data_IF_266178126662
#
_entry.id   IF_266178126662
#
_cell.length_a   1.000
_cell.length_b   1.000
_cell.length_c   1.000
_cell.angle_alpha   90.00
_cell.angle_beta   90.00
_cell.angle_gamma   90.00
#
_symmetry.space_group_name_H-M   'P 1'
#
loop_
_entity.id
_entity.type
_entity.pdbx_description
1 polymer ?
#
# COMPACT_ATOMS: atom_id res chain seq x y z
N UNK A 1 -73.48 70.22 -49.69
CA UNK A 1 -74.20 71.51 -49.17
C UNK A 1 -73.71 72.75 -50.82
N UNK A 2 -74.91 72.11 -51.72
CA UNK A 2 -74.59 73.33 -52.62
C UNK A 2 -75.87 73.42 -53.74
N UNK A 3 -76.56 72.73 -53.11
CA UNK A 3 -78.11 72.53 -54.06
C UNK A 3 -78.83 73.49 -53.46
N UNK A 4 -78.63 74.11 -52.32
CA UNK A 4 -79.71 74.91 -51.27
C UNK A 4 -79.46 76.04 -52.09
N UNK A 5 -78.35 76.80 -52.20
CA UNK A 5 -77.89 78.35 -53.13
C UNK A 5 -78.70 78.84 -54.16
N UNK A 6 -78.96 77.19 -54.82
CA UNK A 6 -79.28 77.64 -56.93
C UNK A 6 -80.69 77.84 -56.47
N UNK A 7 -81.56 77.38 -55.45
CA UNK A 7 -82.61 77.10 -55.47
C UNK A 7 -83.61 78.67 -54.76
N UNK A 8 -83.21 79.14 -54.16
CA UNK A 8 -82.78 80.32 -53.61
C UNK A 8 -82.62 81.84 -53.96
N UNK A 9 -81.90 81.84 -55.35
CA UNK A 9 -81.90 82.10 -56.82
C UNK A 9 -82.46 82.46 -57.81
N UNK A 10 -83.55 81.07 -57.91
CA UNK A 10 -84.67 81.13 -58.89
C UNK A 10 -85.62 81.65 -58.31
N UNK A 11 -85.83 81.62 -57.42
CA UNK A 11 -87.22 82.21 -56.61
C UNK A 11 -87.29 83.83 -56.28
N UNK A 12 -85.81 84.54 -56.16
CA UNK A 12 -86.16 86.08 -56.44
C UNK A 12 -86.09 86.21 -57.64
N UNK A 13 -85.55 86.25 -58.73
CA UNK A 13 -85.84 86.06 -59.83
C UNK A 13 -87.11 86.32 -60.74
N UNK A 14 -88.08 85.44 -59.83
CA UNK A 14 -89.46 85.47 -59.93
C UNK A 14 -90.51 86.70 -59.90
N UNK A 15 -90.02 86.86 -58.37
CA UNK A 15 -90.65 88.26 -57.70
C UNK A 15 -90.43 89.22 -58.84
N UNK A 16 -89.12 89.55 -58.36
CA UNK A 16 -88.99 90.99 -59.63
C UNK A 16 -88.85 91.14 -61.09
N UNK A 17 -89.36 90.35 -61.56
CA UNK A 17 -89.93 90.13 -63.06
C UNK A 17 -91.52 90.40 -63.27
N UNK A 18 -92.65 89.66 -61.92
CA UNK A 18 -93.80 90.14 -61.58
C UNK A 18 -94.16 91.28 -61.52
N UNK A 19 -92.59 92.08 -60.84
CA UNK A 19 -93.44 93.94 -60.66
C UNK A 19 -93.44 94.54 -62.02
N UNK A 20 -92.27 94.38 -63.06
CA UNK A 20 -92.17 94.98 -63.84
C UNK A 20 -92.90 95.03 -65.33
N UNK A 21 -93.36 93.31 -65.02
CA UNK A 21 -94.24 93.19 -66.04
C UNK A 21 -95.54 94.02 -66.11
N UNK A 22 -95.93 94.27 -64.72
CA UNK A 22 -97.71 95.05 -64.43
C UNK A 22 -97.45 96.34 -64.95
N UNK A 23 -96.89 96.84 -64.52
CA UNK A 23 -96.66 98.34 -64.37
C UNK A 23 -96.27 98.50 -66.57
N UNK A 24 -95.84 97.32 -66.82
CA UNK A 24 -95.23 96.99 -68.68
C UNK A 24 -97.02 97.03 -69.29
N UNK A 25 -97.57 96.12 -68.97
CA UNK A 25 -98.81 95.86 -69.20
C UNK A 25 -99.92 97.03 -69.83
N UNK A 26 -99.97 97.95 -68.22
CA UNK A 26 -100.76 98.52 -68.55
C UNK A 26 -100.52 100.18 -69.30
N UNK A 27 -99.28 100.25 -69.64
CA UNK A 27 -98.55 101.59 -70.02
C UNK A 27 -98.88 100.97 -71.31
N UNK A 28 -98.11 99.52 -72.29
CA UNK A 28 -98.79 98.58 -73.16
C UNK A 28 -100.54 99.12 -74.20
N UNK A 29 -101.23 98.67 -73.14
CA UNK A 29 -102.77 98.86 -73.32
C UNK A 29 -103.03 100.24 -73.50
N UNK A 30 -102.45 101.13 -72.68
CA UNK A 30 -102.99 102.47 -73.00
C UNK A 30 -102.47 103.45 -74.24
N UNK A 31 -101.37 102.91 -74.25
CA UNK A 31 -100.74 102.54 -76.25
C UNK A 31 -101.84 102.52 -77.05
N UNK A 32 -101.69 101.28 -76.78
CA UNK A 32 -103.02 100.45 -77.96
C UNK A 32 -104.14 100.88 -78.13
N UNK A 33 -104.93 101.78 -77.16
CA UNK A 33 -106.45 102.04 -76.82
C UNK A 33 -106.02 103.55 -77.71
N UNK A 34 -105.07 104.44 -77.59
CA UNK A 34 -104.87 105.42 -77.92
C UNK A 34 -104.68 105.60 -79.85
N UNK A 35 -103.74 104.67 -80.11
CA UNK A 35 -103.40 104.05 -81.35
C UNK A 35 -104.89 103.57 -82.18
N UNK A 36 -105.68 103.10 -81.66
CA UNK A 36 -106.86 102.16 -82.27
C UNK A 36 -107.90 103.32 -82.67
N UNK A 37 -108.08 104.35 -82.00
CA UNK A 37 -109.13 105.79 -82.25
C UNK A 37 -108.45 106.67 -83.38
N UNK A 38 -107.03 106.43 -83.78
CA UNK A 38 -107.13 106.66 -85.01
C UNK A 38 -107.21 106.82 -86.40
N UNK A 39 -107.41 105.57 -86.52
CA UNK A 39 -107.85 104.60 -87.55
C UNK A 39 -109.59 104.49 -87.79
N UNK A 40 -110.38 105.51 -87.32
CA UNK A 40 -110.94 104.97 -88.77
C UNK A 40 -111.90 105.97 -89.44
N UNK A 41 -112.60 104.99 -90.34
CA UNK A 41 -113.09 105.60 -91.80
C UNK A 41 -112.31 106.59 -92.38
N UNK A 42 -111.71 105.44 -93.46
CA UNK A 42 -112.02 105.84 -95.11
C UNK A 42 -111.64 104.20 -95.21
N UNK A 43 -112.80 103.66 -96.28
CA UNK A 43 -112.92 102.34 -96.66
C UNK A 43 -111.43 101.69 -97.69
N UNK A 44 -110.75 101.70 -96.67
CA UNK A 44 -109.26 100.85 -97.57
C UNK A 44 -109.38 99.96 -98.21
N UNK A 45 -108.71 100.17 -99.77
CA UNK A 45 -108.78 99.69 -100.65
C UNK A 45 -108.56 98.13 -100.40
N UNK A 46 -108.86 96.87 -101.38
CA UNK A 46 -108.46 95.53 -100.57
C UNK A 46 -107.22 95.48 -100.82
N UNK A 47 -106.73 96.21 -101.04
CA UNK A 47 -105.25 96.49 -101.61
C UNK A 47 -103.87 96.88 -100.18
N UNK A 48 -104.40 98.08 -99.30
CA UNK A 48 -104.15 98.58 -98.25
C UNK A 48 -104.48 97.46 -96.79
N UNK A 49 -105.41 96.52 -96.98
CA UNK A 49 -105.40 95.68 -95.96
C UNK A 49 -104.89 94.19 -96.38
N UNK A 50 -104.99 94.29 -97.51
CA UNK A 50 -103.75 93.20 -97.73
C UNK A 50 -102.59 93.30 -97.48
N UNK A 51 -101.91 94.45 -97.84
CA UNK A 51 -100.60 95.12 -97.30
C UNK A 51 -100.42 95.10 -95.44
N UNK A 52 -101.44 95.10 -95.25
CA UNK A 52 -101.77 95.37 -93.38
C UNK A 52 -101.82 93.64 -92.84
N UNK A 53 -102.60 93.06 -93.43
CA UNK A 53 -102.33 91.34 -92.97
C UNK A 53 -100.52 91.05 -93.90
N UNK A 54 -100.40 91.45 -94.83
CA UNK A 54 -99.05 91.04 -95.17
C UNK A 54 -98.01 91.23 -94.37
N UNK A 55 -98.05 92.59 -93.79
CA UNK A 55 -96.95 92.63 -92.51
C UNK A 55 -97.50 92.42 -91.12
N UNK A 56 -98.85 91.81 -91.12
CA UNK A 56 -99.01 91.04 -89.48
C UNK A 56 -98.79 89.98 -89.99
N UNK A 57 -98.45 88.71 -90.68
CA UNK A 57 -97.88 87.96 -90.99
C UNK A 57 -96.87 87.61 -91.33
N UNK A 58 -96.15 88.12 -91.69
CA UNK A 58 -94.05 88.64 -91.78
C UNK A 58 -94.20 88.74 -90.37
N UNK A 59 -94.56 89.62 -89.44
CA UNK A 59 -94.42 89.74 -88.04
C UNK A 59 -94.66 88.29 -87.42
N UNK A 60 -95.86 87.67 -87.71
CA UNK A 60 -96.64 86.17 -86.77
C UNK A 60 -95.18 85.26 -87.19
N UNK A 61 -94.62 85.57 -88.46
CA UNK A 61 -93.60 84.82 -88.96
C UNK A 61 -92.20 84.77 -88.42
N UNK A 62 -91.96 86.31 -87.99
CA UNK A 62 -91.41 86.29 -87.67
C UNK A 62 -90.82 86.51 -86.04
N UNK A 63 -91.63 86.21 -85.33
CA UNK A 63 -91.88 85.86 -83.71
C UNK A 63 -91.59 84.54 -84.07
N UNK A 64 -92.42 83.59 -84.72
CA UNK A 64 -92.24 82.00 -84.90
C UNK A 64 -91.26 81.20 -85.13
N UNK A 65 -90.47 82.16 -86.18
CA UNK A 65 -88.76 82.08 -86.28
C UNK A 65 -87.70 82.36 -85.25
N UNK A 66 -88.56 83.46 -84.45
CA UNK A 66 -87.41 83.97 -82.79
C UNK A 66 -87.95 83.00 -81.76
N UNK A 67 -89.14 82.37 -81.74
CA UNK A 67 -89.51 81.03 -80.53
C UNK A 67 -88.74 80.55 -81.14
N UNK A 68 -88.55 79.65 -82.29
CA UNK A 68 -88.25 78.29 -82.65
C UNK A 68 -86.74 78.55 -82.32
N UNK A 69 -85.83 79.49 -82.49
CA UNK A 69 -84.41 79.69 -82.39
C UNK A 69 -84.47 79.73 -80.85
N UNK A 70 -85.33 80.10 -80.20
CA UNK A 70 -84.82 80.51 -78.58
C UNK A 70 -84.74 79.03 -78.23
N UNK A 71 -86.16 78.29 -78.23
CA UNK A 71 -86.54 77.16 -78.03
C UNK A 71 -85.31 76.23 -78.82
N UNK A 72 -84.97 76.09 -79.71
CA UNK A 72 -83.27 75.44 -80.15
C UNK A 72 -82.18 75.82 -78.95
N UNK A 73 -81.85 76.94 -79.03
CA UNK A 73 -80.85 77.60 -78.06
C UNK A 73 -80.94 76.98 -77.05
N UNK A 74 -82.37 76.77 -76.21
CA UNK A 74 -82.26 76.30 -74.76
C UNK A 74 -82.69 74.72 -74.81
N UNK A 75 -82.93 74.42 -75.65
CA UNK A 75 -82.66 72.77 -75.79
C UNK A 75 -81.07 72.44 -75.81
N UNK A 76 -80.27 73.07 -76.67
CA UNK A 76 -78.98 72.92 -77.18
C UNK A 76 -78.46 73.01 -75.86
N UNK A 77 -78.33 73.91 -74.78
CA UNK A 77 -77.93 74.24 -73.22
C UNK A 77 -78.36 73.37 -72.76
N UNK A 78 -79.35 73.03 -72.64
CA UNK A 78 -80.61 71.63 -71.87
C UNK A 78 -79.33 70.45 -72.20
N UNK A 79 -79.16 70.38 -73.13
CA UNK A 79 -78.69 68.42 -73.64
C UNK A 79 -77.00 69.10 -72.99
N UNK A 80 -76.19 70.23 -73.49
CA UNK A 80 -75.24 70.17 -72.98
C UNK A 80 -75.10 70.51 -71.75
N UNK A 81 -76.19 71.02 -70.73
CA UNK A 81 -75.73 70.69 -69.14
C UNK A 81 -75.95 69.49 -69.04
N UNK A 82 -76.85 68.82 -69.45
CA UNK A 82 -77.42 66.97 -69.14
C UNK A 82 -75.79 66.28 -69.62
N UNK A 83 -75.36 66.48 -70.64
CA UNK A 83 -73.62 65.82 -70.84
C UNK A 83 -72.82 66.11 -70.33
N UNK A 84 -72.65 67.15 -69.75
CA UNK A 84 -71.48 67.46 -68.70
C UNK A 84 -71.83 67.40 -67.45
N UNK A 85 -73.22 67.39 -67.33
CA UNK A 85 -73.18 66.69 -65.95
C UNK A 85 -73.29 65.25 -65.86
N UNK A 86 -73.46 63.97 -66.64
CA UNK A 86 -73.19 62.51 -67.12
C UNK A 86 -71.55 62.67 -67.10
N UNK A 87 -71.14 63.63 -67.83
CA UNK A 87 -69.41 63.07 -68.08
C UNK A 87 -68.88 63.52 -66.52
N UNK A 88 -68.89 64.29 -65.87
CA UNK A 88 -68.95 64.75 -64.26
C UNK A 88 -69.76 63.68 -63.47
N UNK A 89 -70.21 63.00 -63.22
CA UNK A 89 -70.69 61.77 -62.62
C UNK A 89 -69.71 60.68 -63.13
N UNK A 90 -70.13 60.66 -64.54
CA UNK A 90 -68.75 59.16 -65.05
C UNK A 90 -67.49 59.49 -64.64
N UNK A 91 -67.32 60.50 -64.23
CA UNK A 91 -65.88 60.95 -63.99
C UNK A 91 -65.62 60.56 -62.18
N UNK A 92 -66.13 61.05 -61.71
CA UNK A 92 -66.88 60.32 -60.38
C UNK A 92 -67.31 58.97 -59.87
N UNK A 93 -67.42 58.54 -60.51
CA UNK A 93 -67.36 57.03 -60.33
C UNK A 93 -66.43 56.05 -60.98
N UNK A 94 -65.47 56.67 -62.28
CA UNK A 94 -64.40 55.78 -62.61
C UNK A 94 -63.44 56.16 -61.49
N UNK A 95 -63.50 57.51 -60.27
CA UNK A 95 -62.45 57.61 -59.79
C UNK A 95 -62.65 57.17 -58.33
N UNK A 96 -64.39 56.80 -58.04
CA UNK A 96 -64.55 56.10 -56.88
C UNK A 96 -64.04 54.76 -57.36
N UNK A 97 -64.46 54.13 -58.74
CA UNK A 97 -64.16 52.84 -59.00
C UNK A 97 -62.74 52.37 -58.53
N UNK A 98 -61.60 53.64 -58.99
CA UNK A 98 -60.05 53.50 -59.12
C UNK A 98 -59.73 53.62 -57.26
N UNK A 99 -60.31 54.29 -56.59
CA UNK A 99 -60.14 54.34 -55.67
C UNK A 99 -60.15 53.02 -54.36
N UNK A 100 -61.22 52.47 -54.17
CA UNK A 100 -61.69 50.96 -54.21
C UNK A 100 -60.37 50.26 -54.75
N UNK A 101 -60.49 49.97 -55.77
CA UNK A 101 -59.59 48.88 -56.68
C UNK A 101 -57.95 49.18 -55.99
N UNK A 102 -57.40 50.65 -55.90
CA UNK A 102 -56.35 50.98 -55.33
C UNK A 102 -56.50 50.35 -53.68
N UNK A 103 -57.85 50.24 -52.81
CA UNK A 103 -57.47 49.95 -51.83
C UNK A 103 -57.87 48.32 -51.63
N UNK A 104 -58.25 47.51 -52.31
CA UNK A 104 -58.21 46.42 -52.61
C UNK A 104 -57.20 46.02 -53.04
N UNK A 105 -56.15 46.23 -54.05
CA UNK A 105 -54.66 46.27 -54.15
C UNK A 105 -54.05 46.11 -53.25
N UNK A 106 -53.98 47.46 -52.58
CA UNK A 106 -53.07 47.50 -51.46
C UNK A 106 -53.17 46.47 -49.95
N UNK A 107 -54.54 46.15 -49.55
CA UNK A 107 -55.07 44.90 -49.00
C UNK A 107 -54.12 43.52 -48.98
N UNK A 108 -54.54 43.09 -50.41
CA UNK A 108 -53.77 41.98 -51.08
C UNK A 108 -52.29 42.15 -51.43
N UNK A 109 -51.85 43.05 -51.59
CA UNK A 109 -50.11 43.19 -51.36
C UNK A 109 -49.66 43.11 -49.80
N UNK A 110 -50.11 43.65 -49.26
CA UNK A 110 -50.05 43.65 -47.51
C UNK A 110 -50.17 42.07 -46.93
N UNK A 111 -51.56 41.44 -47.43
CA UNK A 111 -51.43 40.19 -46.81
C UNK A 111 -50.52 38.86 -47.51
N UNK A 112 -50.55 39.34 -48.79
CA UNK A 112 -49.26 38.53 -49.92
C UNK A 112 -47.73 38.67 -49.16
N UNK A 113 -47.24 40.09 -48.62
CA UNK A 113 -46.66 40.41 -47.83
C UNK A 113 -46.23 39.49 -46.15
N UNK A 114 -47.43 39.51 -46.15
CA UNK A 114 -47.93 38.52 -44.38
C UNK A 114 -47.57 37.43 -44.73
N UNK A 115 -47.97 36.35 -45.74
CA UNK A 115 -47.57 35.29 -45.70
C UNK A 115 -46.59 35.12 -46.31
N UNK A 116 -45.98 35.84 -47.14
CA UNK A 116 -44.71 35.44 -47.59
C UNK A 116 -43.32 36.01 -46.14
N UNK A 117 -43.52 36.39 -45.71
CA UNK A 117 -43.24 36.44 -44.16
C UNK A 117 -43.18 35.60 -43.57
N UNK A 118 -44.19 35.10 -43.11
CA UNK A 118 -44.81 34.11 -42.21
C UNK A 118 -44.32 32.97 -42.66
N UNK A 119 -44.38 32.75 -44.32
CA UNK A 119 -43.50 31.50 -44.63
C UNK A 119 -42.38 31.20 -44.77
N UNK A 120 -41.43 32.17 -44.48
CA UNK A 120 -40.04 32.45 -44.52
C UNK A 120 -39.87 32.22 -42.77
N UNK A 121 -40.25 33.01 -42.22
CA UNK A 121 -39.96 32.78 -40.89
C UNK A 121 -40.19 31.44 -40.00
N UNK A 122 -40.98 30.58 -40.62
CA UNK A 122 -41.06 29.32 -40.58
C UNK A 122 -40.46 28.30 -41.02
N UNK A 123 -40.02 28.27 -42.18
CA UNK A 123 -38.71 27.44 -43.01
C UNK A 123 -37.76 27.87 -42.05
N UNK A 124 -37.36 29.51 -41.88
CA UNK A 124 -36.04 29.59 -40.96
C UNK A 124 -36.03 28.90 -40.16
N UNK A 125 -37.18 28.94 -38.92
CA UNK A 125 -37.46 28.40 -37.77
C UNK A 125 -37.25 26.79 -37.42
N UNK A 126 -37.86 25.86 -38.60
CA UNK A 126 -37.53 24.70 -39.34
C UNK A 126 -35.97 24.13 -39.36
N UNK A 127 -35.21 24.99 -39.94
CA UNK A 127 -33.34 25.33 -40.03
C UNK A 127 -33.05 25.62 -38.52
N UNK A 128 -33.24 26.58 -38.07
CA UNK A 128 -32.76 26.67 -36.83
C UNK A 128 -32.98 25.70 -35.41
N UNK A 129 -34.27 24.86 -35.65
CA UNK A 129 -34.58 23.39 -34.63
C UNK A 129 -33.39 22.61 -34.98
N UNK A 130 -33.36 22.11 -36.56
CA UNK A 130 -32.49 21.25 -37.47
C UNK A 130 -31.23 21.74 -36.56
N UNK A 131 -30.60 23.01 -36.70
CA UNK A 131 -29.23 23.48 -36.40
C UNK A 131 -29.33 22.94 -34.81
N UNK A 132 -30.06 23.44 -34.21
CA UNK A 132 -30.49 23.37 -32.52
C UNK A 132 -29.60 21.47 -32.07
N UNK A 133 -31.11 20.71 -32.60
CA UNK A 133 -30.87 19.85 -33.00
C UNK A 133 -29.44 18.77 -33.24
N UNK A 134 -29.29 19.24 -34.61
CA UNK A 134 -27.79 18.79 -34.58
C UNK A 134 -26.53 19.29 -33.94
N UNK A 135 -26.49 20.45 -33.44
CA UNK A 135 -25.54 20.99 -32.23
C UNK A 135 -25.32 20.17 -30.95
N UNK A 136 -26.66 19.98 -30.54
CA UNK A 136 -27.25 19.51 -29.42
C UNK A 136 -26.46 17.38 -29.85
N UNK A 137 -26.58 17.17 -30.66
CA UNK A 137 -25.84 15.89 -30.99
C UNK A 137 -24.70 15.88 -30.80
N UNK A 138 -24.17 16.95 -31.61
CA UNK A 138 -22.93 16.53 -31.90
C UNK A 138 -22.15 17.18 -30.30
N UNK A 139 -22.34 17.75 -29.79
CA UNK A 139 -22.27 17.81 -28.15
C UNK A 139 -21.96 17.10 -27.03
N UNK A 140 -23.29 16.13 -27.17
CA UNK A 140 -23.49 14.72 -26.75
C UNK A 140 -22.60 14.06 -27.17
N UNK A 141 -22.20 13.73 -28.60
CA UNK A 141 -21.24 13.06 -29.17
C UNK A 141 -19.96 12.84 -28.51
N UNK A 142 -19.81 14.51 -28.55
CA UNK A 142 -18.34 14.99 -27.97
C UNK A 142 -18.19 14.39 -26.60
N UNK A 143 -19.14 14.67 -25.58
CA UNK A 143 -18.95 14.42 -23.90
C UNK A 143 -18.97 12.80 -24.09
N UNK A 144 -20.22 12.15 -24.71
CA UNK A 144 -19.45 10.91 -24.26
C UNK A 144 -17.94 10.06 -25.01
N UNK A 145 -17.49 10.94 -26.22
CA UNK A 145 -16.05 10.52 -26.26
C UNK A 145 -14.79 11.05 -25.18
N UNK A 146 -15.51 12.11 -24.65
CA UNK A 146 -14.46 12.50 -23.45
C UNK A 146 -14.59 11.65 -22.38
N UNK A 147 -16.09 11.61 -21.92
CA UNK A 147 -16.49 10.17 -20.92
C UNK A 147 -15.81 9.06 -21.13
N UNK A 148 -15.40 8.23 -22.61
CA UNK A 148 -15.19 7.14 -22.75
C UNK A 148 -13.73 7.28 -22.83
N UNK A 149 -13.02 8.27 -23.22
CA UNK A 149 -11.46 8.72 -22.82
C UNK A 149 -10.96 8.32 -21.56
N UNK A 150 -11.96 9.56 -20.69
CA UNK A 150 -11.48 9.47 -19.31
C UNK A 150 -11.74 8.30 -18.37
N UNK A 151 -12.96 7.57 -18.40
CA UNK A 151 -13.02 5.79 -18.10
C UNK A 151 -12.00 4.93 -18.40
N UNK A 152 -11.56 5.28 -20.12
CA UNK A 152 -10.21 4.02 -20.36
C UNK A 152 -8.80 4.82 -19.73
N UNK A 153 -8.75 6.30 -19.56
CA UNK A 153 -7.20 6.27 -18.84
C UNK A 153 -7.80 6.08 -17.28
N UNK A 154 -8.83 6.42 -16.85
CA UNK A 154 -8.77 6.01 -15.21
C UNK A 154 -8.44 4.63 -14.87
N UNK A 155 -9.08 3.56 -16.38
CA UNK A 155 -9.31 2.45 -15.95
C UNK A 155 -7.61 1.88 -16.17
N UNK A 156 -6.58 2.19 -17.25
CA UNK A 156 -5.48 1.51 -17.74
C UNK A 156 -4.62 2.35 -15.97
N UNK A 157 -4.53 3.53 -15.73
CA UNK A 157 -4.40 4.30 -14.87
C UNK A 157 -4.76 3.64 -13.18
N UNK A 158 -5.97 3.18 -12.90
CA UNK A 158 -6.13 1.77 -11.76
C UNK A 158 -5.46 0.57 -12.32
N UNK A 159 -5.43 0.21 -13.24
CA UNK A 159 -4.75 -1.31 -13.66
C UNK A 159 -3.24 -1.16 -12.93
N UNK A 160 -2.34 0.16 -14.17
CA UNK A 160 -1.09 0.15 -13.74
C UNK A 160 -0.80 0.50 -11.81
N UNK A 161 -1.38 0.97 -11.50
CA UNK A 161 -1.36 1.32 -9.97
C UNK A 161 -1.88 0.00 -9.03
N UNK A 162 -2.67 -0.64 -9.63
CA UNK A 162 -3.08 -2.08 -8.71
C UNK A 162 -1.81 -2.59 -9.26
N UNK A 163 -0.95 -3.29 -10.07
CA UNK A 163 0.18 -3.66 -10.57
C UNK A 163 1.29 -3.28 -9.26
N UNK A 164 1.44 -2.39 -9.42
CA UNK A 164 2.54 -1.83 -8.47
C UNK A 164 2.46 -1.95 -7.01
N UNK A 165 0.86 -1.82 -6.57
CA UNK A 165 0.65 -1.90 -5.66
C UNK A 165 0.73 -3.59 -5.04
N UNK A 166 0.16 -4.38 -5.75
CA UNK A 166 0.59 -6.10 -5.91
C UNK A 166 2.22 -6.30 -5.49
N UNK A 167 2.74 -5.74 -6.21
CA UNK A 167 4.79 -5.72 -6.47
C UNK A 167 4.65 -5.24 -5.50
N UNK A 168 4.79 -4.36 -4.55
CA UNK A 168 4.96 -3.67 -2.92
C UNK A 168 4.60 -4.41 -2.06
N UNK A 169 3.57 -4.99 -2.32
CA UNK A 169 2.69 -5.44 -1.11
C UNK A 169 3.21 -7.23 -1.09
N UNK A 170 3.68 -7.71 -2.45
CA UNK A 170 4.23 -8.79 -2.16
C UNK A 170 5.78 -8.70 -1.66
N UNK A 171 6.53 -7.55 -1.90
CA UNK A 171 8.25 -7.41 -1.72
C UNK A 171 7.93 -7.23 0.17
N UNK A 172 6.94 -5.86 0.23
CA UNK A 172 6.55 -6.24 1.59
C UNK A 172 6.71 -7.50 2.52
N UNK A 173 5.81 -8.71 1.96
CA UNK A 173 5.57 -9.91 2.35
C UNK A 173 6.82 -10.83 2.48
N UNK A 174 7.39 -10.33 1.39
CA UNK A 174 8.95 -11.22 1.52
C UNK A 174 9.81 -10.71 2.23
N UNK A 175 9.45 -9.70 2.61
CA UNK A 175 10.74 -8.78 3.61
C UNK A 175 10.48 -9.24 4.96
N UNK A 176 9.03 -9.10 5.30
CA UNK A 176 8.48 -9.56 6.73
C UNK A 176 8.71 -11.22 6.44
N UNK A 177 8.28 -11.99 6.16
CA UNK A 177 9.25 -13.67 5.90
C UNK A 177 10.87 -13.21 6.12
N UNK A 178 11.34 -12.65 5.77
CA UNK A 178 12.84 -13.03 5.85
C UNK A 178 13.03 -12.24 7.37
N UNK A 179 12.43 -11.11 7.53
CA UNK A 179 12.91 -10.91 9.06
C UNK A 179 12.02 -11.55 10.13
N UNK A 180 10.78 -12.08 10.29
CA UNK A 180 10.72 -13.72 10.95
C UNK A 180 11.82 -14.41 10.59
N UNK A 181 12.32 -14.72 9.56
CA UNK A 181 13.10 -16.09 9.75
C UNK A 181 14.65 -15.62 10.39
N UNK A 182 14.70 -14.50 10.43
CA UNK A 182 16.15 -13.70 11.36
C UNK A 182 15.70 -13.62 12.35
N UNK A 183 14.57 -13.57 13.16
CA UNK A 183 13.96 -13.56 14.46
C UNK A 183 13.92 -14.74 14.91
N UNK A 184 13.22 -16.19 13.73
CA UNK A 184 13.57 -17.24 14.53
C UNK A 184 15.54 -17.96 14.70
N UNK A 185 16.07 -17.56 13.77
CA UNK A 185 17.36 -17.58 14.06
C UNK A 185 17.76 -16.93 15.18
N UNK A 186 17.53 -15.82 15.68
CA UNK A 186 18.01 -14.98 16.81
C UNK A 186 17.47 -15.73 17.90
N UNK A 187 16.07 -15.88 18.53
CA UNK A 187 15.50 -16.99 19.05
C UNK A 187 16.06 -18.22 19.12
N UNK A 188 16.42 -18.79 18.46
CA UNK A 188 17.48 -20.71 18.50
C UNK A 188 18.70 -20.25 18.83
N UNK A 189 19.17 -19.24 18.66
CA UNK A 189 20.34 -19.04 19.22
C UNK A 189 20.68 -18.28 20.70
N UNK A 190 19.82 -17.53 21.02
CA UNK A 190 19.58 -16.88 22.11
C UNK A 190 18.98 -18.91 23.08
N UNK A 191 18.70 -19.43 22.85
CA UNK A 191 18.21 -20.67 23.36
C UNK A 191 19.47 -21.55 23.27
N UNK A 192 20.39 -21.79 22.75
CA UNK A 192 21.70 -22.47 22.52
C UNK A 192 22.72 -22.03 23.81
N UNK A 193 22.55 -20.26 23.07
CA UNK A 193 23.56 -19.61 24.63
C UNK A 193 23.05 -19.85 25.93
N UNK A 194 21.66 -19.84 26.44
CA UNK A 194 21.19 -20.35 27.31
C UNK A 194 21.72 -22.09 27.94
N UNK A 195 21.36 -22.99 27.12
CA UNK A 195 21.91 -24.18 27.50
C UNK A 195 23.36 -24.45 27.35
N UNK A 196 23.54 -23.39 26.66
CA UNK A 196 25.72 -23.53 26.65
C UNK A 196 25.89 -22.98 28.25
N UNK A 197 25.06 -21.63 28.41
CA UNK A 197 25.67 -21.06 30.31
C UNK A 197 25.31 -22.07 31.41
N UNK A 198 24.35 -22.93 31.26
CA UNK A 198 24.17 -23.66 31.67
C UNK A 198 25.27 -25.15 31.71
N UNK A 199 25.62 -25.65 30.70
CA UNK A 199 26.54 -26.42 30.36
C UNK A 199 28.00 -25.99 31.42
N UNK A 200 27.90 -24.59 30.75
CA UNK A 200 29.42 -24.15 31.24
C UNK A 200 29.45 -23.70 33.20
N UNK A 201 28.17 -23.43 33.23
CA UNK A 201 27.92 -23.54 35.00
C UNK A 201 28.37 -24.75 35.60
N UNK A 202 27.84 -26.10 34.78
CA UNK A 202 27.82 -27.42 35.50
C UNK A 202 29.57 -27.73 35.73
N UNK A 203 29.97 -27.52 34.27
CA UNK A 203 31.58 -27.42 34.12
C UNK A 203 32.05 -26.92 35.24
N UNK A 204 32.34 -25.95 35.25
CA UNK A 204 32.94 -25.29 36.28
C UNK A 204 32.20 -25.39 37.81
N UNK A 205 31.32 -26.09 38.00
CA UNK A 205 31.06 -26.55 39.12
C UNK A 205 31.69 -27.89 39.49
N UNK A 206 31.50 -28.57 38.64
CA UNK A 206 32.33 -30.25 38.08
C UNK A 206 33.82 -29.69 38.41
N UNK A 207 34.83 -28.34 38.36
CA UNK A 207 36.35 -28.07 38.04
C UNK A 207 36.02 -27.99 39.64
N UNK A 208 35.78 -27.20 39.97
CA UNK A 208 35.57 -26.31 41.58
C UNK A 208 35.31 -27.60 42.39
N UNK A 209 34.91 -28.66 41.91
CA UNK A 209 34.61 -29.69 42.86
C UNK A 209 36.00 -30.75 42.66
N UNK A 210 36.74 -31.11 41.63
CA UNK A 210 37.86 -31.85 41.25
C UNK A 210 38.90 -30.97 42.19
N UNK A 211 39.16 -29.54 41.65
CA UNK A 211 40.01 -28.76 42.37
C UNK A 211 39.68 -29.20 43.89
N UNK A 212 38.71 -29.61 44.60
CA UNK A 212 38.65 -29.55 46.01
C UNK A 212 38.92 -31.16 46.07
N UNK A 213 38.84 -32.06 45.49
CA UNK A 213 39.11 -33.05 45.34
C UNK A 213 40.71 -33.43 45.23
N UNK A 214 41.39 -32.67 44.47
CA UNK A 214 42.56 -32.89 44.31
C UNK A 214 43.45 -32.11 45.67
N UNK A 215 42.73 -31.28 46.43
CA UNK A 215 43.28 -30.66 47.69
C UNK A 215 43.13 -31.43 48.78
N UNK A 216 41.58 -32.45 48.83
CA UNK A 216 41.52 -33.52 49.93
C UNK A 216 41.87 -34.36 49.71
N UNK A 217 43.23 -34.67 49.68
CA UNK A 217 43.77 -35.91 49.35
C UNK A 217 43.52 -36.78 51.06
N UNK A 218 43.15 -38.24 51.24
CA UNK A 218 42.53 -38.29 52.74
C UNK A 218 44.02 -37.90 53.60
N UNK A 219 44.04 -36.90 54.31
CA UNK A 219 44.89 -36.70 55.38
C UNK A 219 44.02 -36.81 56.41
N UNK A 220 44.37 -37.95 57.11
CA UNK A 220 44.07 -38.26 58.67
C UNK A 220 44.21 -36.88 59.34
N UNK A 221 43.16 -36.54 60.11
CA UNK A 221 43.69 -35.34 61.27
C UNK A 221 44.55 -34.93 62.55
N UNK A 222 45.33 -34.37 62.40
CA UNK A 222 46.06 -34.09 63.91
C UNK A 222 45.70 -32.36 63.36
N UNK A 223 45.16 -31.62 64.59
CA UNK A 223 45.00 -30.42 64.69
C UNK A 223 46.48 -29.84 64.63
N UNK A 224 46.78 -28.83 63.89
CA UNK A 224 47.10 -27.61 64.13
C UNK A 224 47.60 -26.81 63.04
N UNK A 225 46.82 -25.78 62.97
CA UNK A 225 46.86 -24.80 61.46
C UNK A 225 48.38 -23.92 61.42
N UNK A 226 48.69 -23.36 60.51
CA UNK A 226 48.54 -22.48 59.71
C UNK A 226 49.89 -22.49 58.55
N UNK A 227 49.37 -22.40 57.11
CA UNK A 227 50.22 -21.03 56.61
C UNK A 227 50.27 -21.37 54.99
N UNK A 228 49.57 -20.92 53.95
CA UNK A 228 49.22 -20.66 52.66
C UNK A 228 50.63 -20.16 52.29
N UNK A 229 51.53 -20.52 51.35
CA UNK A 229 51.26 -20.96 49.74
C UNK A 229 52.74 -21.81 49.00
N UNK A 230 52.85 -22.03 47.64
CA UNK A 230 53.63 -23.00 46.66
C UNK A 230 54.57 -23.44 47.14
N UNK A 231 53.54 -24.71 46.97
CA UNK A 231 54.67 -25.66 46.29
C UNK A 231 53.65 -26.92 45.59
N UNK A 232 53.40 -26.41 44.06
CA UNK A 232 53.47 -27.58 42.95
C UNK A 232 54.53 -28.32 42.84
N UNK A 233 55.12 -29.20 42.80
CA UNK A 233 55.75 -30.19 42.57
C UNK A 233 56.61 -31.01 43.56
N UNK A 234 55.73 -30.97 44.83
CA UNK A 234 56.28 -32.21 46.09
C UNK A 234 55.23 -33.17 46.22
N UNK A 235 54.34 -33.50 46.24
CA UNK A 235 53.06 -34.38 46.63
C UNK A 235 53.18 -35.47 46.14
N UNK A 236 54.03 -35.92 45.66
CA UNK A 236 54.26 -36.96 45.23
C UNK A 236 55.32 -37.84 46.06
N UNK A 237 55.88 -36.88 46.81
CA UNK A 237 57.10 -37.35 47.71
C UNK A 237 56.30 -38.22 49.17
N UNK A 238 55.09 -37.52 49.49
CA UNK A 238 54.69 -37.62 50.43
C UNK A 238 53.61 -38.99 50.38
N UNK A 239 53.39 -39.74 49.13
CA UNK A 239 52.91 -40.76 49.23
C UNK A 239 54.22 -41.60 49.38
N UNK A 240 54.90 -41.72 48.39
CA UNK A 240 56.09 -42.60 48.40
C UNK A 240 56.91 -42.71 50.20
N UNK A 241 56.90 -42.01 50.34
CA UNK A 241 57.51 -41.88 51.72
C UNK A 241 56.68 -42.83 52.71
N UNK A 242 55.30 -42.04 52.40
CA UNK A 242 54.24 -43.22 53.62
C UNK A 242 54.23 -44.84 53.30
N UNK A 243 54.38 -45.31 52.07
CA UNK A 243 54.55 -46.49 51.35
C UNK A 243 55.88 -47.04 51.87
N UNK A 244 57.09 -45.93 51.89
CA UNK A 244 58.26 -46.40 52.47
C UNK A 244 58.22 -46.77 53.85
N UNK A 245 57.27 -46.08 54.47
CA UNK A 245 57.43 -46.28 56.53
C UNK A 245 56.58 -47.56 56.58
N UNK A 246 55.15 -47.61 55.47
CA UNK A 246 54.62 -49.22 55.89
C UNK A 246 55.77 -50.26 55.42
N UNK A 247 56.38 -50.07 54.52
CA UNK A 247 56.95 -51.17 54.19
C UNK A 247 58.06 -51.39 55.07
N UNK A 248 58.81 -50.15 55.43
CA UNK A 248 59.65 -50.31 56.75
C UNK A 248 58.95 -50.83 58.21
N UNK A 249 58.40 -49.90 58.44
CA UNK A 249 57.36 -50.53 60.59
C UNK A 249 56.58 -52.16 59.81
N UNK A 250 56.03 -52.51 58.99
CA UNK A 250 55.66 -53.91 59.06
C UNK A 250 56.39 -54.91 59.34
N UNK A 251 56.17 -55.56 60.43
CA UNK A 251 56.52 -56.83 61.49
C UNK A 251 55.67 -58.37 61.13
N UNK A 252 55.74 -59.29 60.46
CA UNK A 252 55.24 -60.22 59.72
C UNK A 252 55.17 -61.14 60.56
N UNK A 253 53.53 -61.62 61.04
CA UNK A 253 53.64 -62.65 62.26
C UNK A 253 51.98 -63.25 61.57
N UNK A 254 52.05 -64.26 60.57
CA UNK A 254 51.18 -65.09 60.70
C UNK A 254 50.09 -65.10 62.09
N UNK A 255 48.86 -65.09 61.61
CA UNK A 255 47.75 -65.37 62.56
C UNK A 255 47.97 -66.27 63.63
N UNK A 256 48.91 -67.43 64.18
CA UNK A 256 48.73 -67.94 64.97
C UNK A 256 50.16 -67.40 65.96
N UNK A 257 49.64 -67.00 67.23
CA UNK A 257 50.63 -66.26 67.84
C UNK A 257 52.26 -67.05 68.15
N UNK A 258 53.31 -66.06 67.77
CA UNK A 258 54.67 -66.09 67.33
C UNK A 258 54.80 -65.55 68.95
N UNK A 259 55.95 -65.64 69.45
CA UNK A 259 57.39 -64.82 70.50
C UNK A 259 57.34 -63.63 70.12
N UNK A 260 57.16 -62.80 71.27
CA UNK A 260 57.87 -61.02 71.18
C UNK A 260 59.39 -61.69 70.52
N UNK A 261 59.75 -62.21 70.52
CA UNK A 261 61.11 -62.03 70.24
C UNK A 261 60.99 -62.78 68.66
N UNK A 262 60.16 -63.22 68.21
CA UNK A 262 59.89 -63.31 66.79
C UNK A 262 59.13 -61.94 66.04
N UNK A 263 58.35 -61.57 66.55
CA UNK A 263 58.12 -60.36 66.39
C UNK A 263 59.45 -59.38 66.07
N UNK A 264 60.29 -59.03 66.98
CA UNK A 264 61.11 -58.39 66.76
C UNK A 264 62.32 -58.37 65.89
N UNK A 265 62.50 -60.06 65.77
CA UNK A 265 63.18 -60.22 64.60
C UNK A 265 62.69 -60.12 63.24
N UNK A 266 61.49 -60.39 63.27
CA UNK A 266 61.03 -60.35 61.97
C UNK A 266 60.82 -58.66 61.50
N UNK A 267 60.22 -57.97 62.62
CA UNK A 267 60.50 -56.10 62.39
C UNK A 267 61.96 -55.90 61.46
N UNK A 268 63.24 -56.41 62.25
CA UNK A 268 64.34 -56.21 61.97
C UNK A 268 64.79 -56.54 60.93
N UNK A 269 64.18 -58.21 60.52
CA UNK A 269 64.18 -58.48 59.01
C UNK A 269 63.92 -57.81 58.31
N UNK A 270 62.76 -57.10 58.39
CA UNK A 270 62.03 -55.82 57.50
C UNK A 270 62.66 -55.15 57.25
N UNK A 271 63.28 -54.47 58.43
CA UNK A 271 64.28 -53.19 58.68
C UNK A 271 65.62 -52.99 58.04
N UNK A 272 65.94 -54.44 58.24
CA UNK A 272 67.44 -55.23 57.55
C UNK A 272 67.49 -55.02 55.40
N UNK A 273 66.23 -55.42 55.42
CA UNK A 273 65.79 -55.73 53.98
C UNK A 273 65.78 -54.80 53.00
N UNK A 274 65.28 -53.59 53.76
CA UNK A 274 64.97 -52.42 52.84
C UNK A 274 65.88 -51.06 53.54
N UNK A 275 66.37 -51.42 54.16
CA UNK A 275 67.35 -50.28 54.17
C UNK A 275 69.33 -50.60 53.58
N UNK A 276 69.38 -52.23 54.28
CA UNK A 276 70.67 -52.92 53.77
C UNK A 276 70.60 -52.83 51.96
N UNK A 277 69.59 -53.37 52.00
CA UNK A 277 69.63 -54.06 49.98
C UNK A 277 69.59 -52.42 49.43
N UNK A 278 68.74 -51.57 49.74
CA UNK A 278 68.96 -50.20 48.98
C UNK A 278 70.10 -49.25 48.53
N UNK A 279 70.49 -49.03 49.99
CA UNK A 279 71.54 -48.38 50.37
C UNK A 279 73.48 -48.74 49.62
N UNK A 280 73.12 -50.41 49.72
CA UNK A 280 74.37 -50.84 49.14
C UNK A 280 74.00 -50.94 47.46
N UNK A 281 72.67 -50.86 46.82
CA UNK A 281 72.97 -50.98 45.32
C UNK A 281 73.14 -49.70 45.09
N UNK A 282 72.41 -48.82 45.54
CA UNK A 282 72.92 -47.42 45.32
C UNK A 282 74.68 -46.84 45.29
N UNK A 283 75.07 -47.26 46.07
CA UNK A 283 76.54 -47.23 46.83
C UNK A 283 77.65 -47.85 45.73
N UNK A 284 76.72 -49.08 45.00
CA UNK A 284 77.59 -49.85 44.21
C UNK A 284 77.24 -49.31 42.68
N UNK A 285 76.55 -48.54 42.58
CA UNK A 285 76.01 -48.02 41.03
C UNK A 285 77.19 -46.79 40.80
N UNK A 286 76.90 -46.47 42.51
CA UNK A 286 78.37 -45.01 42.19
C UNK A 286 80.14 -44.95 41.67
N UNK A 287 79.99 -46.47 41.93
CA UNK A 287 81.74 -46.70 41.63
C UNK A 287 82.16 -47.44 40.61
N UNK A 288 81.31 -47.76 39.52
CA UNK A 288 81.85 -48.45 38.32
C UNK A 288 80.72 -48.58 37.20
N UNK A 289 80.44 -47.45 35.88
CA UNK A 289 79.04 -47.27 35.25
C UNK A 289 79.04 -47.72 34.44
N UNK A 290 79.92 -49.37 34.01
CA UNK A 290 80.41 -49.76 32.50
C UNK A 290 80.17 -51.40 32.41
N UNK A 291 79.60 -51.73 33.63
CA UNK A 291 79.58 -53.35 33.12
C UNK A 291 78.16 -53.60 33.39
N UNK A 292 77.37 -54.15 32.27
CA UNK A 292 75.96 -54.47 32.30
C UNK A 292 75.81 -55.75 33.07
N UNK A 293 74.58 -55.38 33.96
CA UNK A 293 75.06 -55.61 35.82
C UNK A 293 74.97 -57.27 35.38
N UNK A 294 75.45 -58.54 35.37
CA UNK A 294 75.47 -59.67 35.91
C UNK A 294 74.43 -59.94 37.27
N UNK A 295 74.60 -59.13 37.95
CA UNK A 295 73.44 -59.06 39.34
C UNK A 295 71.87 -59.14 39.12
N UNK A 296 71.39 -58.22 37.92
CA UNK A 296 70.34 -58.53 37.46
C UNK A 296 69.67 -60.30 36.90
N UNK A 297 70.82 -60.86 36.71
CA UNK A 297 70.73 -62.01 36.29
C UNK A 297 70.81 -63.09 37.57
N UNK A 298 71.84 -62.64 38.90
CA UNK A 298 71.53 -63.62 39.75
C UNK A 298 70.66 -63.59 40.90
N UNK A 299 69.96 -62.05 40.57
CA UNK A 299 68.87 -61.89 41.53
C UNK A 299 67.26 -62.66 40.66
N UNK A 300 67.06 -62.64 39.28
CA UNK A 300 66.51 -63.34 39.05
C UNK A 300 66.97 -65.05 39.27
N UNK A 301 68.14 -65.37 38.82
CA UNK A 301 68.56 -66.87 39.62
C UNK A 301 68.48 -67.10 41.17
N UNK A 302 68.29 -66.36 41.82
CA UNK A 302 67.93 -66.50 43.63
C UNK A 302 66.30 -66.45 43.89
N UNK A 303 66.01 -65.81 42.50
CA UNK A 303 64.35 -66.14 43.11
C UNK A 303 63.89 -67.51 42.34
N UNK A 304 64.42 -67.94 41.67
CA UNK A 304 63.76 -69.00 40.71
C UNK A 304 64.27 -70.75 41.85
N UNK A 305 65.36 -70.32 42.90
CA UNK A 305 65.67 -71.40 43.33
C UNK A 305 65.16 -71.59 45.09
N UNK A 306 64.26 -71.06 45.29
CA UNK A 306 63.41 -70.84 46.51
C UNK A 306 61.79 -71.38 45.84
N UNK A 307 61.53 -72.02 45.42
CA UNK A 307 60.59 -72.23 45.07
C UNK A 307 59.68 -73.81 45.86
N UNK A 308 59.87 -73.78 46.99
CA UNK A 308 59.40 -74.43 48.11
C UNK A 308 58.69 -74.22 49.09
N UNK A 309 57.16 -74.77 49.00
CA UNK A 309 56.14 -73.90 50.37
C UNK A 309 55.44 -73.13 50.27
N UNK A 310 54.20 -72.92 49.35
CA UNK A 310 52.62 -72.40 49.59
C UNK A 310 52.96 -71.75 50.83
N UNK A 311 52.71 -70.14 50.57
CA UNK A 311 52.25 -68.90 51.16
C UNK A 311 52.90 -67.46 50.20
N UNK A 312 51.89 -67.33 49.74
CA UNK A 312 52.72 -65.65 48.97
C UNK A 312 53.32 -65.23 49.93
N UNK A 313 54.60 -64.68 50.10
CA UNK A 313 55.16 -64.01 50.95
C UNK A 313 54.66 -62.30 51.06
N UNK A 314 54.30 -61.76 51.59
CA UNK A 314 53.85 -60.49 52.21
C UNK A 314 54.87 -59.65 51.53
N UNK A 315 56.11 -60.09 52.10
CA UNK A 315 57.60 -58.83 51.40
C UNK A 315 57.74 -58.98 50.07
N UNK A 316 57.30 -60.21 49.45
CA UNK A 316 57.15 -59.97 47.55
C UNK A 316 55.92 -59.06 47.49
N UNK A 317 55.32 -59.41 48.03
CA UNK A 317 54.24 -58.66 47.42
C UNK A 317 54.37 -56.55 47.96
N UNK A 318 54.90 -56.29 49.09
CA UNK A 318 55.52 -54.89 49.41
C UNK A 318 56.36 -54.65 48.84
N UNK A 319 57.84 -55.42 48.25
CA UNK A 319 58.33 -55.23 47.38
C UNK A 319 57.97 -54.76 46.09
N UNK A 320 57.47 -55.70 45.66
CA UNK A 320 56.26 -55.17 44.17
C UNK A 320 55.57 -54.01 44.31
N UNK A 321 54.85 -53.20 45.27
CA UNK A 321 54.12 -52.14 45.14
C UNK A 321 54.87 -51.46 45.62
N UNK A 322 56.07 -51.50 45.98
CA UNK A 322 56.96 -50.43 46.14
C UNK A 322 57.90 -49.94 45.08
N UNK A 323 58.07 -51.17 43.96
CA UNK A 323 58.32 -50.59 42.87
C UNK A 323 58.17 -50.63 41.66
N UNK A 324 56.11 -50.74 42.08
CA UNK A 324 55.22 -50.30 41.21
C UNK A 324 55.11 -48.77 41.27
N UNK A 325 55.10 -48.53 42.51
CA UNK A 325 54.95 -46.92 42.84
C UNK A 325 56.88 -46.18 42.43
N UNK A 326 57.75 -46.83 42.28
CA UNK A 326 59.06 -45.86 42.69
C UNK A 326 59.38 -46.39 40.73
N UNK A 327 58.91 -47.19 39.71
CA UNK A 327 59.10 -46.88 38.65
C UNK A 327 58.36 -45.74 37.55
N UNK A 328 59.03 -44.32 38.38
CA UNK A 328 58.33 -42.99 37.30
C UNK A 328 59.25 -43.06 36.04
N UNK A 329 60.11 -43.98 35.66
CA UNK A 329 60.68 -43.89 34.46
C UNK A 329 60.37 -44.36 33.45
N UNK A 330 59.43 -43.77 32.55
CA UNK A 330 59.32 -44.38 31.62
C UNK A 330 58.90 -42.56 30.34
N UNK A 331 60.33 -42.34 29.77
CA UNK A 331 60.72 -41.29 28.99
C UNK A 331 59.80 -41.18 27.57
N UNK A 332 58.35 -41.55 27.53
CA UNK A 332 57.81 -41.30 26.48
C UNK A 332 56.37 -41.64 26.31
N UNK A 333 55.63 -40.92 27.42
CA UNK A 333 54.20 -41.00 26.61
C UNK A 333 53.82 -39.72 27.42
N UNK A 334 53.41 -38.31 26.90
CA UNK A 334 53.03 -36.97 27.00
C UNK A 334 51.50 -36.52 27.46
N UNK A 335 51.09 -37.75 28.67
CA UNK A 335 50.09 -37.40 29.30
C UNK A 335 50.11 -37.66 30.81
N UNK A 336 51.12 -36.27 31.12
CA UNK A 336 51.83 -36.55 32.83
C UNK A 336 51.62 -37.12 33.99
N UNK A 337 49.53 -37.08 33.96
CA UNK A 337 49.05 -37.19 35.35
C UNK A 337 48.12 -39.01 35.20
N UNK A 338 48.60 -39.48 34.14
CA UNK A 338 47.96 -40.58 33.69
C UNK A 338 48.73 -41.90 34.38
N UNK A 339 50.52 -41.67 34.53
CA UNK A 339 51.12 -42.71 34.89
C UNK A 339 50.68 -42.86 36.30
N UNK A 340 50.73 -42.26 36.90
CA UNK A 340 51.02 -41.68 38.30
C UNK A 340 49.83 -42.74 39.02
N UNK A 341 48.58 -42.70 38.31
CA UNK A 341 47.10 -43.43 38.46
C UNK A 341 47.52 -45.10 38.82
N UNK A 342 47.80 -45.00 37.47
CA UNK A 342 48.11 -46.56 36.75
C UNK A 342 48.97 -46.90 38.06
N UNK A 343 49.68 -46.45 38.59
CA UNK A 343 50.86 -46.96 39.46
C UNK A 343 49.85 -47.33 40.71
N UNK A 344 49.13 -46.18 41.26
CA UNK A 344 48.36 -46.31 42.65
C UNK A 344 47.48 -47.33 42.42
N UNK A 345 46.31 -47.73 41.56
CA UNK A 345 45.56 -48.58 41.47
C UNK A 345 46.32 -50.27 41.13
N UNK A 346 47.34 -50.20 41.19
CA UNK A 346 48.52 -51.26 41.03
C UNK A 346 49.08 -51.80 42.36
N UNK A 347 49.53 -50.88 43.38
CA UNK A 347 49.68 -50.44 44.61
C UNK A 347 48.72 -50.80 45.39
N UNK A 348 47.12 -50.20 45.17
CA UNK A 348 46.07 -50.92 46.09
C UNK A 348 45.81 -52.05 45.95
N UNK A 349 45.91 -52.09 44.66
CA UNK A 349 45.48 -53.85 44.46
C UNK A 349 46.73 -54.61 44.66
N UNK A 350 47.86 -54.86 44.68
CA UNK A 350 48.63 -55.43 45.29
C UNK A 350 49.01 -55.39 46.97
N UNK A 351 48.42 -54.36 47.59
CA UNK A 351 48.34 -53.84 49.31
C UNK A 351 46.91 -54.88 49.78
N UNK A 352 45.52 -54.30 48.75
CA UNK A 352 44.88 -55.40 49.40
C UNK A 352 44.85 -56.77 49.29
N UNK A 353 46.22 -57.26 48.66
CA UNK A 353 46.48 -58.74 48.74
C UNK A 353 46.83 -59.13 50.35
N UNK A 354 47.26 -58.46 51.47
CA UNK A 354 48.16 -58.34 52.43
C UNK A 354 47.33 -59.07 53.09
N UNK A 355 47.57 -59.88 54.26
CA UNK A 355 46.74 -60.48 55.12
C UNK A 355 47.22 -60.41 56.51
N UNK A 356 46.88 -60.61 57.63
CA UNK A 356 46.95 -60.07 59.16
C UNK A 356 47.61 -58.99 59.59
N UNK A 357 48.82 -58.68 60.66
CA UNK A 357 48.83 -57.20 60.78
C UNK A 357 49.30 -56.68 59.99
N UNK A 358 49.88 -56.91 58.75
CA UNK A 358 50.33 -56.06 57.76
C UNK A 358 49.50 -55.52 57.52
N UNK A 359 48.17 -56.09 56.83
CA UNK A 359 46.59 -55.38 56.14
C UNK A 359 46.12 -54.51 56.93
N UNK A 360 46.67 -54.20 58.38
CA UNK A 360 45.71 -53.94 59.55
C UNK A 360 46.14 -52.39 59.07
N UNK A 361 47.80 -52.28 59.60
CA UNK A 361 48.67 -51.08 59.01
C UNK A 361 48.12 -50.31 57.82
N UNK A 362 48.01 -51.10 56.99
CA UNK A 362 47.84 -50.92 54.99
C UNK A 362 46.69 -50.07 55.15
N UNK A 363 45.41 -50.95 56.36
CA UNK A 363 43.83 -50.68 55.82
C UNK A 363 43.60 -48.98 55.94
N UNK A 364 44.02 -48.08 56.66
CA UNK A 364 43.42 -46.72 56.84
C UNK A 364 43.74 -46.07 55.49
N UNK A 365 44.97 -46.59 55.11
CA UNK A 365 45.42 -45.97 53.76
C UNK A 365 44.78 -46.65 52.28
N UNK A 366 44.51 -47.69 52.78
CA UNK A 366 44.29 -48.51 52.09
C UNK A 366 42.39 -48.06 51.25
N UNK A 367 41.80 -47.77 52.64
CA UNK A 367 40.17 -46.97 52.36
C UNK A 367 40.39 -45.88 52.15
N UNK A 368 41.69 -44.93 52.39
CA UNK A 368 41.81 -43.48 51.92
C UNK A 368 41.87 -43.56 50.72
N UNK A 369 42.87 -44.61 49.71
CA UNK A 369 42.87 -44.03 48.41
C UNK A 369 42.34 -44.76 47.79
N UNK A 370 41.22 -45.91 48.17
CA UNK A 370 39.98 -46.00 47.26
C UNK A 370 39.01 -45.24 47.52
N UNK A 371 38.54 -44.62 48.21
CA UNK A 371 37.59 -43.18 48.05
C UNK A 371 38.28 -42.04 47.34
N UNK A 372 39.88 -42.02 47.27
CA UNK A 372 40.24 -40.96 46.03
C UNK A 372 40.13 -41.44 44.87
N UNK A 373 40.08 -43.04 44.36
CA UNK A 373 39.87 -43.46 42.68
C UNK A 373 38.85 -43.60 43.05
N UNK A 374 37.57 -43.75 43.65
CA UNK A 374 36.46 -43.93 44.14
C UNK A 374 35.83 -42.37 43.10
N UNK A 375 36.14 -41.56 43.81
CA UNK A 375 36.00 -40.02 43.44
C UNK A 375 36.34 -39.66 42.06
N UNK A 376 37.59 -39.64 41.98
CA UNK A 376 38.26 -39.55 40.50
C UNK A 376 37.42 -40.21 39.33
N UNK A 377 36.91 -41.53 39.55
CA UNK A 377 36.00 -42.28 38.03
C UNK A 377 35.09 -41.38 38.27
N UNK A 378 34.20 -41.11 39.14
CA UNK A 378 32.97 -40.17 39.12
C UNK A 378 33.06 -39.21 38.28
N UNK A 379 34.37 -38.31 38.77
CA UNK A 379 34.65 -36.89 37.74
C UNK A 379 34.87 -37.49 36.63
N UNK A 380 35.58 -38.59 36.03
CA UNK A 380 35.94 -38.79 34.77
C UNK A 380 34.46 -39.46 33.47
N UNK A 381 33.84 -39.52 34.66
CA UNK A 381 32.43 -40.39 34.37
C UNK A 381 31.50 -38.79 33.87
N UNK A 382 31.46 -38.12 34.45
CA UNK A 382 30.60 -36.87 34.14
C UNK A 382 31.31 -36.06 33.44
N UNK A 383 32.76 -36.14 33.31
CA UNK A 383 33.32 -35.10 32.36
C UNK A 383 33.32 -35.75 30.83
N UNK A 384 32.89 -36.87 30.70
CA UNK A 384 32.93 -37.74 29.46
C UNK A 384 31.65 -37.40 29.16
N UNK A 385 30.29 -37.51 30.11
CA UNK A 385 28.89 -37.03 29.71
C UNK A 385 28.61 -35.54 29.44
N UNK A 386 29.53 -34.64 29.79
CA UNK A 386 30.02 -33.04 29.67
C UNK A 386 30.33 -33.02 28.16
N UNK A 387 31.18 -33.51 27.78
CA UNK A 387 31.95 -33.58 26.41
C UNK A 387 31.04 -34.63 25.28
N UNK A 388 29.97 -35.75 25.83
CA UNK A 388 29.28 -36.23 24.75
C UNK A 388 28.38 -35.16 24.97
N UNK A 389 27.52 -34.60 25.90
CA UNK A 389 26.34 -33.60 25.59
C UNK A 389 26.65 -32.28 24.72
N UNK A 390 27.92 -32.08 25.25
CA UNK A 390 28.21 -30.74 23.76
C UNK A 390 28.53 -31.21 22.52
N UNK A 391 28.98 -32.63 22.33
CA UNK A 391 28.96 -33.09 20.83
C UNK A 391 27.29 -33.09 20.11
N UNK A 392 26.44 -33.34 21.43
CA UNK A 392 24.90 -33.77 20.83
C UNK A 392 24.68 -32.21 20.44
N UNK A 393 24.98 -31.20 21.00
CA UNK A 393 24.75 -29.94 20.91
C UNK A 393 25.19 -29.28 19.41
N UNK A 394 26.43 -29.78 18.90
CA UNK A 394 26.92 -29.48 17.99
C UNK A 394 26.23 -30.15 16.47
N UNK A 395 25.94 -31.25 16.78
CA UNK A 395 25.01 -31.86 16.02
C UNK A 395 23.69 -31.66 15.43
N UNK A 396 22.97 -30.50 16.24
CA UNK A 396 21.98 -30.00 16.23
C UNK A 396 22.44 -28.92 15.19
N UNK A 397 23.39 -28.61 15.44
CA UNK A 397 23.70 -27.18 14.42
C UNK A 397 24.53 -27.70 13.12
N UNK A 398 24.09 -28.94 12.55
CA UNK A 398 24.45 -28.87 11.34
C UNK A 398 22.79 -29.49 10.92
#
# INVERSE_FOLDING_TARGET
MIGSEVIERVDRFTYLGSCCLFLSIDWILSIKLDCINQSSSTTMNVDELNDLISVAHARISSLQDKLDHLEHSERERMKSALEAQRQADDSLRKEYIKQELNRERTRHEIERHKWLREARDAREHELRLALARHSEHLSHMLQLQKEKMEHQFAHQLREELAKERVAFEAALIGWTKRMEAIEDVIDGRADLDRLAKEAQSLWLSCEALACRLHSVSPSMKSHHETKSDSVLLSQTGSLKDFVYNVCRNVALIDETSGSLWEYALSWLQSILIVDVKYKCLEAISRIKPNIGSPYVQYIKDYDTMKQTDSRTDSFQLLSSAKFAMASDHNIFSGDENTSGDEALETAVRLLGQLRGQSRVVANDWLVDARHYLEAKQTARTLLAYVAARDISTFQKRL
#
